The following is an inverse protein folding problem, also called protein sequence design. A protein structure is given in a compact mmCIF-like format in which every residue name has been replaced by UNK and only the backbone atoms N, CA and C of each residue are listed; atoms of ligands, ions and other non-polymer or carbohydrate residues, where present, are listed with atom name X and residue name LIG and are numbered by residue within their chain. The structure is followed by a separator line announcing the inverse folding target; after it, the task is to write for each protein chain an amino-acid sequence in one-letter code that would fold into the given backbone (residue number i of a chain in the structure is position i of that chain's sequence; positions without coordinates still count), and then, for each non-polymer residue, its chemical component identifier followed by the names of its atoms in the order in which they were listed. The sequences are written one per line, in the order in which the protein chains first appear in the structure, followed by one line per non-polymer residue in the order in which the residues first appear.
data_IF_967682526473
#
_entry.id   IF_967682526473
#
_cell.length_a   1.000
_cell.length_b   1.000
_cell.length_c   1.000
_cell.angle_alpha   90.00
_cell.angle_beta   90.00
_cell.angle_gamma   90.00
#
_symmetry.space_group_name_H-M   'P 1'
#
loop_
_entity.id
_entity.type
_entity.pdbx_description
1 polymer ?
#
# COMPACT_ATOMS: atom_id res chain seq x y z
N UNK A 1 10.09 -8.34 -0.78
CA UNK A 1 9.39 -7.38 -1.12
C UNK A 1 9.72 -6.40 -2.23
N UNK A 2 10.66 -5.42 -1.51
CA UNK A 2 11.13 -4.39 -2.39
C UNK A 2 12.54 -4.79 -3.04
N UNK A 3 13.11 -5.54 -3.45
CA UNK A 3 13.68 -6.47 -4.57
C UNK A 3 12.80 -7.26 -5.37
N UNK A 4 11.30 -6.48 -5.34
CA UNK A 4 10.64 -7.20 -6.45
C UNK A 4 10.39 -5.76 -7.80
N UNK A 5 10.78 -4.35 -6.92
CA UNK A 5 10.78 -3.14 -7.78
C UNK A 5 12.41 -3.30 -8.59
N UNK A 6 13.31 -3.75 -7.93
CA UNK A 6 14.57 -3.63 -8.11
C UNK A 6 14.52 -4.76 -9.48
N UNK A 7 14.00 -5.81 -9.31
CA UNK A 7 14.22 -7.05 -10.71
C UNK A 7 13.08 -6.65 -12.02
N UNK A 8 12.04 -6.29 -11.35
CA UNK A 8 10.53 -5.72 -12.60
C UNK A 8 9.85 -4.76 -12.51
N UNK A 9 11.06 -3.72 -11.81
CA UNK A 9 10.45 -2.38 -12.10
C UNK A 9 8.85 -2.32 -11.07
N UNK A 10 8.50 -0.78 -10.99
CA UNK A 10 7.39 -0.51 -10.70
C UNK A 10 6.32 -0.13 -11.45
N UNK A 11 5.18 -0.24 -11.51
CA UNK A 11 4.09 0.51 -11.99
C UNK A 11 3.43 1.73 -12.02
N UNK A 12 3.47 1.94 -13.19
CA UNK A 12 3.47 3.86 -13.09
C UNK A 12 2.78 4.23 -12.09
N UNK A 13 3.32 5.33 -11.31
CA UNK A 13 2.07 6.22 -10.07
C UNK A 13 2.25 5.43 -9.04
N UNK A 14 2.60 3.72 -8.45
CA UNK A 14 2.38 3.35 -7.87
C UNK A 14 3.20 3.61 -6.43
N UNK A 15 3.07 3.68 -5.54
CA UNK A 15 3.39 3.20 -3.97
C UNK A 15 4.17 2.06 -3.49
N UNK A 16 5.12 1.71 -3.48
CA UNK A 16 5.65 0.62 -2.81
C UNK A 16 5.47 0.65 -1.39
N UNK A 17 4.49 -0.08 -0.55
CA UNK A 17 4.37 -1.05 0.81
C UNK A 17 4.42 -2.35 0.74
N UNK A 18 5.33 -2.53 1.42
CA UNK A 18 5.84 -3.69 2.01
C UNK A 18 4.65 -4.54 2.95
N UNK A 19 3.98 -5.88 2.79
CA UNK A 19 2.51 -6.41 3.51
C UNK A 19 2.96 -6.12 4.92
N UNK A 20 3.98 -6.16 5.42
CA UNK A 20 4.15 -6.38 6.83
C UNK A 20 4.32 -4.63 7.33
N UNK A 21 4.47 -3.68 6.69
CA UNK A 21 4.38 -2.24 6.88
C UNK A 21 3.00 -1.67 6.61
N UNK A 22 2.40 -2.25 5.96
CA UNK A 22 0.71 -2.22 5.42
C UNK A 22 -0.12 -1.30 6.32
N UNK A 23 -0.25 -1.63 7.29
CA UNK A 23 -1.87 -1.39 8.81
C UNK A 23 -0.72 -0.41 9.82
N UNK A 24 0.27 -0.32 9.67
CA UNK A 24 1.39 1.01 10.05
C UNK A 24 0.60 2.25 9.23
N UNK A 25 1.30 1.88 7.95
CA UNK A 25 1.45 2.84 6.79
C UNK A 25 -0.29 3.69 6.58
N UNK A 26 -1.54 2.55 6.35
CA UNK A 26 -2.76 2.86 6.50
C UNK A 26 -3.10 3.72 7.74
N UNK A 27 -2.63 3.88 8.82
CA UNK A 27 -2.85 4.75 10.56
C UNK A 27 -1.84 5.82 10.92
N UNK A 28 -0.87 5.46 9.85
CA UNK A 28 -0.06 6.81 10.59
C UNK A 28 -0.64 8.55 10.17
N UNK A 29 -0.06 9.21 10.50
CA UNK A 29 -0.39 10.47 9.94
C UNK A 29 -0.06 10.95 8.38
N UNK A 30 -0.91 11.92 8.06
CA UNK A 30 -0.93 11.83 6.28
C UNK A 30 0.16 12.61 6.09
N UNK A 31 1.02 13.02 6.94
CA UNK A 31 2.06 14.27 6.91
C UNK A 31 3.18 12.78 6.41
N UNK A 32 2.96 12.30 7.70
CA UNK A 32 4.03 10.88 7.61
C UNK A 32 4.23 10.10 6.63
N UNK A 33 3.08 9.87 6.40
CA UNK A 33 3.29 9.15 4.75
C UNK A 33 2.94 9.39 3.93
N UNK A 34 2.96 10.83 3.52
CA UNK A 34 3.59 11.28 2.59
C UNK A 34 5.45 11.34 2.12
N UNK A 35 5.52 11.91 3.30
CA UNK A 35 7.01 12.24 3.45
C UNK A 35 7.92 10.73 3.26
N UNK A 36 7.10 9.76 3.94
CA UNK A 36 7.54 8.15 3.71
C UNK A 36 7.77 7.57 2.00
N UNK A 37 6.50 7.92 1.48
CA UNK A 37 5.74 6.99 0.82
C UNK A 37 6.08 8.41 -0.34
N UNK A 38 6.28 9.35 -0.03
CA UNK A 38 6.11 10.46 -1.23
C UNK A 38 4.61 10.50 -2.30
N UNK A 39 3.66 10.04 -1.46
CA UNK A 39 2.25 10.01 -1.90
C UNK A 39 1.27 10.55 -1.12
N UNK A 40 0.01 11.07 -1.69
CA UNK A 40 -0.69 11.38 -0.57
C UNK A 40 -1.61 10.19 -0.07
N UNK A 41 -1.78 10.14 1.23
CA UNK A 41 -2.39 8.85 2.04
C UNK A 41 -3.78 9.22 1.67
N UNK A 42 -4.38 7.84 1.46
CA UNK A 42 -5.40 7.82 0.71
C UNK A 42 -6.88 8.06 1.85
N UNK A 43 -7.84 8.70 1.49
CA UNK A 43 -9.04 8.52 2.21
C UNK A 43 -9.59 6.90 2.66
N UNK A 44 -10.69 6.37 3.29
CA UNK A 44 -11.03 5.67 3.91
C UNK A 44 -12.09 5.24 2.57
N UNK A 45 -12.48 6.32 1.63
CA UNK A 45 -13.85 6.32 0.74
C UNK A 45 -12.99 6.49 -1.08
N UNK A 46 -11.87 6.25 -0.69
CA UNK A 46 -10.99 6.63 -2.38
C UNK A 46 -10.70 5.28 -2.77
N UNK A 47 -10.83 4.92 -4.00
CA UNK A 47 -10.41 3.54 -4.35
C UNK A 47 -9.26 3.50 -4.30
N UNK A 48 -8.52 2.03 -3.19
CA UNK A 48 -7.37 1.37 -3.39
C UNK A 48 -7.21 0.49 -3.71
N UNK A 49 -6.19 0.45 -5.08
CA UNK A 49 -6.18 -1.27 -5.87
C UNK A 49 -4.88 -2.03 -5.11
N UNK A 50 -4.82 -2.52 -4.89
CA UNK A 50 -3.48 -3.92 -3.66
C UNK A 50 -3.09 -4.66 -4.90
N UNK A 51 -1.81 -4.63 -5.49
CA UNK A 51 -1.35 -5.39 -6.07
C UNK A 51 -0.04 -6.34 -5.60
N UNK A 52 0.50 -7.55 -5.70
CA UNK A 52 1.75 -8.03 -6.01
C UNK A 52 2.06 -9.32 -6.69
N UNK A 53 3.16 -9.71 -6.83
CA UNK A 53 3.37 -10.74 -8.10
C UNK A 53 2.63 -11.85 -7.95
N UNK A 54 2.22 -12.44 -6.90
CA UNK A 54 1.66 -13.77 -7.21
C UNK A 54 0.04 -13.69 -6.58
N UNK A 55 -0.23 -12.50 -6.11
CA UNK A 55 -1.79 -12.42 -5.95
C UNK A 55 -1.95 -12.79 -4.13
N UNK A 56 -1.25 -13.54 -3.47
CA UNK A 56 -1.33 -13.90 -2.27
C UNK A 56 -1.17 -12.87 -1.48
N UNK A 57 -0.50 -11.67 -1.60
CA UNK A 57 -0.25 -10.83 -0.38
C UNK A 57 -1.54 -9.60 -0.70
N UNK A 58 -2.16 -9.55 -2.11
CA UNK A 58 -2.33 -8.27 -2.40
C UNK A 58 -3.87 -8.55 -2.13
N UNK A 59 -4.48 -10.46 -1.40
CA UNK A 59 -5.57 -10.15 -1.16
C UNK A 59 -5.41 -9.97 0.65
N UNK A 60 -4.21 -10.35 1.04
CA UNK A 60 -4.24 -10.13 2.63
C UNK A 60 -4.04 -8.49 2.60
N UNK A 61 -3.41 -7.75 1.83
CA UNK A 61 -3.45 -6.22 1.55
C UNK A 61 -5.11 -5.66 2.07
N UNK A 62 -5.82 -6.10 1.21
CA UNK A 62 -6.87 -5.68 1.29
C UNK A 62 -8.10 -6.19 2.15
N UNK A 63 -7.61 -6.99 2.61
CA UNK A 63 -8.43 -7.78 4.37
C UNK A 63 -7.83 -6.74 5.19
N UNK A 64 -6.83 -6.03 5.37
CA UNK A 64 -6.27 -5.32 6.25
C UNK A 64 -6.77 -3.76 6.27
N UNK A 65 -6.85 -3.81 4.94
CA UNK A 65 -7.74 -2.23 4.51
C UNK A 65 -9.08 -2.17 4.85
N UNK A 66 -9.21 -3.07 4.74
CA UNK A 66 -10.97 -3.78 5.06
C UNK A 66 -11.20 -3.42 6.23
N UNK A 67 -10.56 -4.15 7.60
CA UNK A 67 -10.15 -3.85 8.68
C UNK A 67 -10.09 -2.59 8.94
N UNK A 68 -9.58 -1.95 8.98
CA UNK A 68 -8.90 -0.40 8.89
C UNK A 68 -10.07 0.36 8.25
N UNK A 69 -11.12 0.01 8.08
CA UNK A 69 -12.07 1.11 7.57
C UNK A 69 -12.21 1.40 5.87
N UNK A 70 -11.55 1.21 5.44
CA UNK A 70 -11.26 1.43 3.53
C UNK A 70 -12.33 0.60 2.68
N UNK A 71 -13.09 1.74 1.87
CA UNK A 71 -13.71 0.33 0.99
C UNK A 71 -14.04 1.55 -0.48
#
# INVERSE_FOLDING_TARGET
ERWEIDRFGKIPASVNIPLGELVEALQMDPMEFKEQYNQKMPSKSDPVVFSCLAGTRSKQALSFAMSLGFS
#
